data_IF_176167360066
#
_entry.id   IF_176167360066
#
_cell.length_a   1.000
_cell.length_b   1.000
_cell.length_c   1.000
_cell.angle_alpha   90.00
_cell.angle_beta   90.00
_cell.angle_gamma   90.00
#
_symmetry.space_group_name_H-M   'P 1'
#
loop_
_entity.id
_entity.type
_entity.pdbx_description
1 polymer ?
#
# COMPACT_ATOMS: atom_id res chain seq x y z
N UNK A 1 0.54 -10.28 -11.35
CA UNK A 1 0.49 -8.99 -10.44
C UNK A 1 -0.27 -8.67 -9.92
N UNK A 2 -1.26 -8.58 -9.71
CA UNK A 2 -2.51 -7.81 -9.21
C UNK A 2 -2.85 -8.49 -7.62
N UNK A 3 -2.68 -9.81 -7.89
CA UNK A 3 -2.55 -10.25 -6.52
C UNK A 3 -1.48 -10.11 -5.44
N UNK A 4 -0.55 -9.80 -6.12
CA UNK A 4 0.73 -9.76 -5.07
C UNK A 4 0.82 -8.58 -3.81
N UNK A 5 0.12 -7.32 -4.35
CA UNK A 5 -0.28 -6.50 -3.08
C UNK A 5 -0.99 -6.73 -2.19
N UNK A 6 -2.32 -7.62 -2.46
CA UNK A 6 -3.15 -7.91 -1.32
C UNK A 6 -2.66 -9.07 -0.52
N UNK A 7 -1.74 -9.74 -1.29
CA UNK A 7 -0.94 -10.92 -0.50
C UNK A 7 0.05 -10.52 0.50
N UNK A 8 0.97 -9.61 0.18
CA UNK A 8 1.44 -8.60 1.17
C UNK A 8 0.94 -8.22 2.57
N UNK A 9 -0.15 -7.55 1.96
CA UNK A 9 -1.29 -6.98 3.00
C UNK A 9 -1.86 -7.84 3.80
N UNK A 10 -1.92 -8.96 3.29
CA UNK A 10 -3.00 -9.99 4.54
C UNK A 10 -1.45 -11.02 4.77
N UNK A 11 -0.57 -10.69 4.58
CA UNK A 11 0.56 -11.91 5.31
C UNK A 11 0.95 -10.65 6.76
N UNK A 12 0.73 -9.46 7.16
CA UNK A 12 1.02 -9.02 7.77
C UNK A 12 0.08 -9.64 9.19
N UNK A 13 1.42 -9.65 10.31
CA UNK A 13 0.95 -9.74 11.52
C UNK A 13 1.18 -8.25 12.54
N UNK A 14 0.91 -8.18 13.77
CA UNK A 14 0.85 -7.29 14.85
C UNK A 14 2.63 -6.40 14.64
N UNK A 15 3.50 -7.94 14.96
CA UNK A 15 4.82 -7.74 15.22
C UNK A 15 5.31 -7.21 13.88
N UNK A 16 5.28 -7.31 12.79
CA UNK A 16 5.77 -6.47 11.15
C UNK A 16 5.90 -4.97 11.68
N UNK A 17 4.97 -4.19 12.54
CA UNK A 17 4.72 -3.34 12.82
C UNK A 17 5.95 -2.57 13.82
N UNK A 18 6.86 -2.01 13.80
CA UNK A 18 7.57 -1.18 15.07
C UNK A 18 6.90 0.28 14.91
N UNK A 19 6.35 -0.17 16.81
CA UNK A 19 5.65 1.03 16.94
C UNK A 19 6.35 2.27 17.85
N UNK A 20 7.33 2.37 17.76
CA UNK A 20 8.72 3.05 17.89
C UNK A 20 9.23 4.00 17.20
N UNK A 21 9.82 3.36 15.77
CA UNK A 21 10.10 3.80 14.63
C UNK A 21 9.61 4.31 13.87
N UNK A 22 7.52 4.00 13.71
CA UNK A 22 7.10 3.80 13.10
C UNK A 22 7.27 3.14 11.81
N UNK A 23 7.78 2.58 11.74
CA UNK A 23 8.59 1.26 10.21
C UNK A 23 7.30 -0.01 9.99
N UNK A 24 6.96 -0.44 9.08
CA UNK A 24 6.50 -1.97 8.73
C UNK A 24 7.42 -2.45 8.00
N UNK A 25 7.40 -3.48 8.34
CA UNK A 25 8.73 -4.37 7.67
C UNK A 25 7.57 -5.58 6.37
N UNK A 26 7.59 -6.12 5.24
CA UNK A 26 7.17 -6.63 4.82
C UNK A 26 7.81 -8.13 4.51
N UNK A 27 7.41 -8.84 5.38
CA UNK A 27 8.23 -10.55 5.85
C UNK A 27 7.56 -11.84 4.84
N UNK A 28 6.66 -11.37 4.71
CA UNK A 28 5.94 -12.39 4.13
C UNK A 28 4.98 -12.49 3.30
N UNK A 29 4.02 -13.22 2.80
CA UNK A 29 3.09 -13.24 2.28
C UNK A 29 1.84 -13.86 2.83
N UNK A 30 0.75 -13.74 2.40
CA UNK A 30 -0.53 -14.90 2.52
C UNK A 30 -0.77 -15.09 1.09
N UNK A 31 -0.70 -16.69 1.20
CA UNK A 31 -0.64 -17.63 -0.05
C UNK A 31 -2.29 -18.57 0.39
N UNK A 32 -2.93 -18.60 -0.72
CA UNK A 32 -4.16 -19.55 -0.76
C UNK A 32 -3.83 -20.70 -1.49
N UNK A 33 -4.07 -21.77 -0.86
CA UNK A 33 -4.20 -23.30 -1.79
C UNK A 33 -5.37 -23.97 -1.19
N UNK A 34 -6.08 -24.56 -2.53
CA UNK A 34 -6.96 -25.90 -2.38
C UNK A 34 -7.16 -26.00 -1.30
N UNK A 35 -6.17 -27.09 -1.21
CA UNK A 35 -5.84 -27.94 -0.38
C UNK A 35 -5.15 -27.73 1.07
N UNK A 36 -4.54 -27.03 1.05
CA UNK A 36 -4.15 -26.41 2.20
C UNK A 36 -4.37 -25.10 3.24
N UNK A 37 -5.81 -24.29 2.49
CA UNK A 37 -6.58 -23.38 2.80
C UNK A 37 -5.16 -21.96 2.83
N UNK A 38 -5.12 -21.09 3.83
CA UNK A 38 -4.89 -20.02 3.82
C UNK A 38 -3.32 -20.19 4.50
N UNK A 39 -1.89 -20.20 3.81
CA UNK A 39 -0.67 -20.50 4.78
C UNK A 39 0.31 -19.08 4.25
N UNK A 40 1.30 -18.85 5.21
CA UNK A 40 2.35 -18.09 5.25
C UNK A 40 3.74 -18.59 4.17
N UNK A 41 3.92 -17.82 3.17
CA UNK A 41 5.18 -17.82 2.30
C UNK A 41 6.12 -16.88 2.56
N UNK A 42 7.42 -17.03 2.27
CA UNK A 42 8.24 -15.83 1.87
C UNK A 42 7.63 -15.18 0.42
N UNK A 43 7.90 -13.54 0.28
CA UNK A 43 7.95 -12.69 -0.45
C UNK A 43 8.40 -13.70 -2.14
N UNK A 44 8.33 -13.51 -3.07
CA UNK A 44 7.97 -14.15 -4.59
C UNK A 44 9.98 -13.68 -4.53
N UNK A 45 10.54 -12.47 -4.06
CA UNK A 45 11.61 -12.21 -4.48
C UNK A 45 12.11 -11.35 -3.33
N UNK A 46 13.69 -11.29 -3.18
CA UNK A 46 14.31 -10.96 -2.09
C UNK A 46 14.21 -9.15 -2.26
N UNK A 47 14.13 -8.71 -2.86
CA UNK A 47 13.39 -7.16 -3.10
C UNK A 47 11.70 -6.90 -3.10
N UNK A 48 11.16 -8.25 -2.53
CA UNK A 48 10.09 -7.75 -1.87
C UNK A 48 10.25 -7.89 -0.20
N UNK A 49 10.83 -8.34 0.26
CA UNK A 49 11.38 -7.53 1.35
C UNK A 49 11.40 -6.30 1.64
N UNK A 50 10.71 -5.39 2.31
CA UNK A 50 10.92 -4.12 2.51
C UNK A 50 10.47 -3.25 3.52
N UNK A 51 11.12 -2.32 4.39
CA UNK A 51 10.85 -1.51 5.40
C UNK A 51 9.64 -0.08 4.65
N UNK A 52 9.08 0.24 5.05
CA UNK A 52 8.06 0.94 4.95
C UNK A 52 8.04 2.21 6.24
N UNK A 53 8.67 3.18 6.37
CA UNK A 53 7.77 4.36 7.19
C UNK A 53 6.80 5.00 6.47
N UNK A 54 5.66 4.74 7.81
CA UNK A 54 4.48 4.91 7.65
C UNK A 54 4.17 6.33 8.49
N UNK A 55 2.92 7.14 8.52
CA UNK A 55 2.00 8.20 9.47
C UNK A 55 1.64 7.45 10.68
N UNK A 56 2.03 7.86 11.31
CA UNK A 56 1.72 7.87 13.17
C UNK A 56 0.06 7.38 13.26
N UNK A 57 -0.72 7.66 12.19
CA UNK A 57 -2.01 7.42 11.97
C UNK A 57 -2.17 6.15 12.14
N UNK A 58 -1.76 5.37 11.03
CA UNK A 58 -1.74 4.08 10.99
C UNK A 58 -1.69 3.16 11.69
N UNK A 59 -0.58 3.28 12.48
CA UNK A 59 -0.41 3.01 14.04
C UNK A 59 -1.18 3.17 14.77
N UNK A 60 -1.58 3.95 15.14
CA UNK A 60 -2.69 4.00 16.33
C UNK A 60 -3.95 3.44 15.34
N UNK A 61 -4.45 3.30 14.05
CA UNK A 61 -5.43 2.30 13.54
C UNK A 61 -5.03 0.82 14.00
N UNK A 62 -3.63 0.52 13.52
CA UNK A 62 -3.35 -0.84 13.76
C UNK A 62 -3.44 -1.13 15.53
N UNK A 63 -3.31 -0.53 16.43
CA UNK A 63 -3.95 -0.80 18.03
C UNK A 63 -4.95 -0.66 18.24
N UNK A 64 -5.95 0.15 18.21
CA UNK A 64 -7.28 -0.12 17.90
C UNK A 64 -7.81 -1.32 17.22
N UNK A 65 -7.43 -2.03 15.92
CA UNK A 65 -7.72 -2.88 15.74
C UNK A 65 -7.09 -4.14 16.90
N UNK A 66 -6.39 -4.32 17.01
CA UNK A 66 -5.51 -4.93 18.31
C UNK A 66 -6.19 -4.95 18.99
N UNK A 67 -7.03 -3.89 19.55
CA UNK A 67 -7.84 -4.29 20.83
C UNK A 67 -8.77 -4.72 20.38
N UNK A 68 -9.77 -4.41 19.22
CA UNK A 68 -10.63 -5.00 18.98
C UNK A 68 -10.51 -6.21 18.73
N UNK A 69 -9.65 -6.83 18.40
CA UNK A 69 -9.25 -8.48 18.26
C UNK A 69 -9.34 -9.31 19.62
N UNK A 70 -8.54 -8.36 20.74
CA UNK A 70 -8.43 -8.86 22.24
C UNK A 70 -10.20 -8.99 22.61
N UNK A 71 -10.68 -8.30 22.46
CA UNK A 71 -12.31 -8.09 22.73
C UNK A 71 -13.12 -9.33 22.41
N UNK A 72 -12.67 -9.25 21.07
CA UNK A 72 -13.75 -10.63 20.40
C UNK A 72 -13.30 -12.09 20.72
N UNK A 73 -11.47 -11.85 21.12
CA UNK A 73 -11.38 -13.10 21.67
C UNK A 73 -11.68 -13.52 23.39
N UNK A 74 -11.89 -12.70 23.62
CA UNK A 74 -12.39 -12.86 25.37
C UNK A 74 -13.93 -13.05 25.18
N UNK A 75 -14.77 -12.68 24.00
CA UNK A 75 -16.09 -13.22 23.55
C UNK A 75 -16.38 -14.53 22.79
N UNK A 76 -15.42 -15.10 22.22
CA UNK A 76 -15.38 -16.27 21.76
C UNK A 76 -14.94 -17.26 22.62
N UNK A 77 -13.71 -17.10 23.01
CA UNK A 77 -13.24 -18.16 24.14
C UNK A 77 -12.78 -18.66 22.97
N UNK A 78 -12.86 -20.09 23.47
CA UNK A 78 -12.38 -21.32 22.83
C UNK A 78 -12.76 -21.36 21.26
N UNK A 79 -13.56 -20.73 20.73
CA UNK A 79 -14.23 -20.42 19.53
C UNK A 79 -12.93 -19.55 18.60
N UNK A 80 -12.24 -18.67 18.94
CA UNK A 80 -11.26 -18.05 18.77
C UNK A 80 -10.27 -18.28 17.73
N UNK A 81 -9.78 -18.30 16.58
CA UNK A 81 -9.09 -18.80 15.66
C UNK A 81 -7.42 -17.64 16.39
N UNK A 82 -6.23 -18.61 17.08
CA UNK A 82 -5.14 -17.68 16.90
C UNK A 82 -4.13 -17.64 15.81
N UNK A 83 -4.38 -16.68 14.73
CA UNK A 83 -3.52 -17.05 13.42
C UNK A 83 -2.68 -15.81 13.61
N UNK A 84 -2.72 -14.60 14.32
CA UNK A 84 -1.35 -13.76 14.62
C UNK A 84 -1.06 -12.97 13.85
N UNK A 85 -2.57 -12.59 13.04
CA UNK A 85 -2.37 -11.85 12.07
C UNK A 85 -3.20 -10.34 11.88
N UNK A 86 -2.83 -9.50 11.40
CA UNK A 86 -3.66 -8.61 11.19
C UNK A 86 -4.80 -7.66 10.95
N UNK A 87 -4.97 -8.68 9.53
CA UNK A 87 -6.62 -8.90 8.97
C UNK A 87 -6.94 -10.21 9.21
N UNK A 88 -8.16 -10.42 10.17
CA UNK A 88 -8.82 -11.86 9.92
C UNK A 88 -9.90 -11.67 10.16
N UNK A 89 -10.96 -12.84 9.96
CA UNK A 89 -12.57 -12.54 9.98
C UNK A 89 -12.88 -12.47 11.61
N UNK A 90 -14.14 -12.44 11.55
CA UNK A 90 -14.87 -12.33 12.76
C UNK A 90 -14.37 -13.44 14.18
N UNK A 91 -14.28 -13.90 13.61
CA UNK A 91 -13.56 -15.55 14.14
C UNK A 91 -12.04 -15.81 14.38
N UNK A 92 -11.40 -14.79 14.30
CA UNK A 92 -10.00 -14.78 13.96
C UNK A 92 -9.63 -15.49 13.30
N UNK A 93 -9.79 -15.94 12.52
CA UNK A 93 -9.19 -16.44 10.85
C UNK A 93 -8.94 -16.20 10.15
N UNK A 94 -8.11 -16.97 9.38
CA UNK A 94 -7.00 -15.83 8.23
C UNK A 94 -8.01 -15.30 7.34
N UNK A 95 -8.23 -13.88 6.83
CA UNK A 95 -8.89 -13.23 5.78
C UNK A 95 -8.56 -14.63 4.22
N UNK A 96 -8.92 -14.11 3.45
CA UNK A 96 -9.00 -14.41 2.11
C UNK A 96 -8.79 -13.04 1.12
N UNK A 97 -7.57 -13.01 -0.04
CA UNK A 97 -8.07 -12.17 -0.84
C UNK A 97 -9.23 -11.52 -1.60
N UNK A 98 -10.29 -12.45 -1.27
CA UNK A 98 -11.07 -12.17 -2.21
C UNK A 98 -12.33 -11.43 -0.94
N UNK A 99 -12.20 -12.06 0.07
CA UNK A 99 -13.04 -11.39 1.33
C UNK A 99 -12.59 -9.88 1.14
N UNK A 100 -11.51 -9.57 1.37
CA UNK A 100 -11.25 -8.03 1.07
C UNK A 100 -11.75 -7.27 -0.57
N UNK A 101 -11.74 -7.64 -1.35
CA UNK A 101 -12.56 -7.40 -2.44
C UNK A 101 -14.06 -7.24 -2.57
N UNK A 102 -14.75 -8.11 -2.23
CA UNK A 102 -16.14 -8.10 -1.92
C UNK A 102 -16.30 -7.16 -0.95
N UNK A 103 -15.86 -7.13 0.47
CA UNK A 103 -15.76 -6.29 1.74
C UNK A 103 -15.93 -5.04 1.06
N UNK A 104 -15.09 -4.38 0.11
CA UNK A 104 -14.05 -3.29 -0.33
C UNK A 104 -15.38 -2.83 -1.41
N UNK A 105 -15.72 -3.72 -2.03
CA UNK A 105 -17.13 -3.51 -2.99
C UNK A 105 -18.63 -3.40 -2.16
N UNK A 106 -18.48 -3.83 -1.24
CA UNK A 106 -19.75 -3.74 -0.69
C UNK A 106 -20.37 -2.08 0.11
N UNK A 107 -18.51 -1.65 1.08
CA UNK A 107 -18.61 -0.74 1.75
C UNK A 107 -19.11 0.66 0.56
N UNK A 108 -18.22 0.42 -0.43
CA UNK A 108 -18.13 1.57 -1.82
C UNK A 108 -19.86 1.32 -2.09
N UNK A 109 -20.60 0.58 -2.39
CA UNK A 109 -21.88 0.63 -2.80
C UNK A 109 -22.69 1.07 -1.29
N UNK A 110 -22.48 0.65 -0.15
CA UNK A 110 -23.56 1.48 1.34
C UNK A 110 -23.29 2.92 1.06
N UNK A 111 -22.03 3.71 0.74
CA UNK A 111 -21.52 4.99 0.48
C UNK A 111 -21.70 5.76 -0.71
N UNK A 112 -22.72 4.39 -1.61
CA UNK A 112 -22.80 5.52 -3.04
C UNK A 112 -21.61 5.67 -3.93
N UNK A 113 -20.38 5.07 -3.61
CA UNK A 113 -18.61 5.77 -4.12
C UNK A 113 -18.64 4.19 -5.60
N UNK A 114 -18.25 5.11 -6.14
CA UNK A 114 -17.46 3.61 -7.28
C UNK A 114 -16.57 2.78 -6.71
N UNK A 115 -16.79 1.89 -7.10
CA UNK A 115 -15.96 0.72 -6.58
C UNK A 115 -14.69 0.46 -8.15
N UNK A 116 -13.22 0.96 -7.67
CA UNK A 116 -12.24 0.82 -9.31
C UNK A 116 -11.57 -0.43 -8.46
N UNK A 117 -11.58 -1.23 -7.08
CA UNK A 117 -10.63 -1.99 -6.89
C UNK A 117 -9.69 -1.90 -6.37
N UNK A 118 -8.87 -3.00 -5.86
CA UNK A 118 -7.80 -2.47 -4.82
C UNK A 118 -6.71 -2.11 -5.26
N UNK A 119 -6.73 -2.61 -6.54
CA UNK A 119 -5.44 -2.51 -7.47
C UNK A 119 -5.39 -0.65 -7.71
N UNK A 120 -6.45 0.01 -8.00
CA UNK A 120 -6.66 1.00 -8.00
C UNK A 120 -6.21 1.97 -6.94
N UNK A 121 -5.91 1.39 -5.68
CA UNK A 121 -5.33 2.10 -4.79
C UNK A 121 -3.81 2.31 -4.70
N UNK A 122 -3.29 1.10 -5.40
CA UNK A 122 -1.64 1.29 -5.46
C UNK A 122 -1.53 2.38 -6.95
N UNK A 123 -2.45 2.24 -8.15
CA UNK A 123 -2.17 3.23 -8.56
C UNK A 123 -2.84 4.92 -8.03
N UNK A 124 -3.40 5.08 -7.49
CA UNK A 124 -3.54 6.46 -6.42
C UNK A 124 -1.94 6.58 -5.44
N UNK A 125 -2.02 5.69 -5.29
CA UNK A 125 -0.42 6.01 -4.62
C UNK A 125 0.66 6.27 -5.11
N UNK A 126 0.73 5.61 -6.55
CA UNK A 126 1.93 6.03 -6.87
C UNK A 126 2.12 7.49 -7.74
N UNK A 127 0.84 7.53 -8.25
CA UNK A 127 0.41 9.01 -9.34
C UNK A 127 0.50 10.00 -8.17
N UNK A 128 -0.03 9.72 -6.64
CA UNK A 128 -0.12 10.87 -5.74
C UNK A 128 1.31 11.01 -4.92
N UNK A 129 1.97 10.40 -5.08
CA UNK A 129 3.46 10.23 -4.71
C UNK A 129 4.70 11.00 -5.62
N UNK A 130 4.11 10.79 -7.59
CA UNK A 130 5.12 12.02 -8.56
C UNK A 130 4.34 12.98 -8.52
N UNK A 131 3.04 12.75 -8.33
CA UNK A 131 2.31 14.65 -8.07
C UNK A 131 2.97 15.62 -7.22
N UNK A 132 3.58 15.05 -5.81
CA UNK A 132 4.19 15.79 -4.90
C UNK A 132 5.80 15.70 -4.99
N UNK A 133 6.36 15.44 -6.65
CA UNK A 133 7.71 15.20 -7.00
C UNK A 133 8.46 13.95 -6.46
N UNK A 134 8.06 13.14 -5.85
CA UNK A 134 9.19 12.18 -5.16
C UNK A 134 9.50 11.67 -6.85
N UNK A 135 10.69 11.22 -6.46
CA UNK A 135 11.76 10.57 -7.36
C UNK A 135 11.56 8.86 -7.69
N UNK A 136 11.33 8.67 -8.84
CA UNK A 136 11.18 7.66 -9.62
C UNK A 136 11.91 6.22 -8.93
N UNK A 137 12.57 6.27 -7.98
CA UNK A 137 13.25 5.36 -7.74
C UNK A 137 12.81 4.84 -6.08
N UNK A 138 12.34 6.26 -5.34
CA UNK A 138 11.36 6.29 -4.41
C UNK A 138 10.21 5.19 -4.47
N UNK A 139 9.41 5.95 -5.82
CA UNK A 139 8.12 5.75 -6.17
C UNK A 139 8.23 3.69 -6.50
N UNK A 140 9.34 3.32 -7.24
CA UNK A 140 9.34 2.38 -7.55
C UNK A 140 9.85 1.58 -5.91
N UNK A 141 10.75 1.74 -5.35
CA UNK A 141 10.57 1.23 -4.08
C UNK A 141 9.58 0.98 -3.32
N UNK A 142 8.68 2.05 -2.63
CA UNK A 142 7.38 1.89 -2.34
C UNK A 142 6.49 1.00 -2.95
N UNK A 143 6.09 1.15 -4.16
CA UNK A 143 5.46 0.05 -4.90
C UNK A 143 6.13 -1.34 -4.97
N UNK A 144 7.35 -1.60 -4.75
CA UNK A 144 8.38 -2.76 -4.57
C UNK A 144 8.07 -3.59 -6.22
N UNK A 145 8.72 -2.85 -7.28
CA UNK A 145 8.98 -2.59 -8.62
C UNK A 145 10.32 -3.24 -8.05
N UNK A 146 10.50 -4.58 -9.17
CA UNK A 146 12.38 -5.09 -9.58
C UNK A 146 13.20 -4.05 -9.82
N UNK A 147 12.63 -3.30 -11.38
CA UNK A 147 12.83 -2.35 -11.87
C UNK A 147 12.45 -1.02 -12.06
N UNK A 148 12.66 0.40 -12.05
CA UNK A 148 12.52 1.58 -12.03
C UNK A 148 11.89 1.55 -13.43
N UNK A 149 12.21 1.22 -14.69
CA UNK A 149 11.83 0.82 -15.86
C UNK A 149 10.23 0.68 -15.99
N UNK A 150 9.76 -0.48 -14.64
CA UNK A 150 8.28 -0.82 -14.92
C UNK A 150 7.71 0.54 -13.97
N UNK A 151 8.22 1.43 -13.07
CA UNK A 151 7.54 2.26 -12.50
C UNK A 151 7.38 3.32 -13.58
N UNK A 152 8.55 3.98 -14.86
CA UNK A 152 8.43 4.97 -15.82
C UNK A 152 7.24 4.42 -16.57
N UNK A 153 7.90 3.22 -17.15
CA UNK A 153 6.61 2.85 -18.67
C UNK A 153 5.13 2.87 -18.08
N UNK A 154 4.68 2.79 -16.73
CA UNK A 154 2.90 2.85 -16.15
C UNK A 154 2.92 3.91 -15.59
N UNK A 155 3.80 4.48 -15.35
CA UNK A 155 3.27 6.22 -15.02
C UNK A 155 4.31 7.29 -15.84
N UNK A 156 4.44 7.14 -16.97
CA UNK A 156 5.59 7.79 -17.86
C UNK A 156 4.79 9.03 -17.98
N UNK A 157 3.72 9.54 -17.97
CA UNK A 157 2.59 10.46 -18.43
C UNK A 157 2.06 11.48 -17.12
N UNK A 158 2.31 10.60 -15.83
CA UNK A 158 2.34 11.67 -14.39
C UNK A 158 3.73 12.07 -14.80
N UNK A 159 4.95 11.39 -14.45
CA UNK A 159 6.17 11.87 -14.79
C UNK A 159 6.33 13.67 -15.47
N UNK A 160 5.52 12.93 -16.94
CA UNK A 160 6.02 14.33 -17.69
C UNK A 160 4.88 15.53 -17.44
N UNK A 161 3.84 15.34 -16.80
CA UNK A 161 3.03 16.64 -15.96
C UNK A 161 3.83 16.97 -14.86
N UNK A 162 4.35 16.32 -14.07
CA UNK A 162 5.48 16.58 -13.13
C UNK A 162 6.58 17.80 -13.41
N UNK A 163 7.08 16.93 -14.60
CA UNK A 163 8.19 17.41 -15.06
C UNK A 163 8.23 18.69 -15.74
N UNK A 164 6.88 18.65 -16.13
CA UNK A 164 5.98 20.74 -17.33
C UNK A 164 6.08 21.56 -15.59
N UNK A 165 5.68 20.87 -15.08
CA UNK A 165 5.14 21.63 -14.07
C UNK A 165 6.46 22.31 -13.30
N UNK A 166 7.54 21.42 -12.65
CA UNK A 166 8.85 21.75 -12.35
C UNK A 166 9.10 22.89 -13.13
N UNK A 167 9.30 22.91 -14.68
CA UNK A 167 9.80 23.71 -15.21
C UNK A 167 9.19 25.11 -15.62
N UNK A 168 7.82 24.89 -15.39
CA UNK A 168 7.21 26.34 -15.06
C UNK A 168 7.82 27.30 -13.95
N UNK A 169 7.82 26.09 -13.05
CA UNK A 169 8.55 26.76 -11.62
C UNK A 169 9.53 27.44 -11.74
N UNK A 170 11.04 26.49 -12.49
CA UNK A 170 12.13 26.87 -12.51
C UNK A 170 12.26 28.29 -13.75
N UNK A 171 11.01 28.13 -14.77
CA UNK A 171 11.01 29.97 -15.47
C UNK A 171 10.16 31.08 -14.70
N UNK A 172 9.70 30.71 -13.57
CA UNK A 172 8.98 31.64 -12.81
C UNK A 172 10.35 32.23 -11.45
N UNK A 173 10.75 31.53 -11.20
CA UNK A 173 12.05 31.47 -10.24
C UNK A 173 13.06 32.41 -11.14
N UNK A 174 13.61 32.43 -12.05
CA UNK A 174 14.24 32.57 -13.20
C UNK A 174 13.56 34.03 -13.77
N UNK A 175 14.45 35.29 -13.20
CA UNK A 175 13.37 36.58 -14.09
C UNK A 175 14.70 36.82 -15.42
N UNK A 176 14.20 35.78 -16.45
CA UNK A 176 15.39 36.04 -17.65
C UNK A 176 14.87 37.15 -18.66
N UNK A 177 15.43 38.48 -18.01
CA UNK A 177 15.28 39.32 -19.06
C UNK A 177 16.12 39.62 -20.56
N UNK A 178 15.74 38.50 -21.27
CA UNK A 178 16.14 39.02 -22.78
C UNK A 178 15.55 40.19 -23.16
N UNK A 179 16.93 41.21 -23.25
CA UNK A 179 16.71 42.04 -23.83
C UNK A 179 16.24 42.43 -25.11
N UNK A 180 15.13 43.05 -25.15
CA UNK A 180 14.69 43.65 -26.64
C UNK A 180 15.93 44.38 -27.35
N UNK A 181 16.70 42.97 -28.06
CA UNK A 181 17.62 44.10 -29.15
C UNK A 181 16.39 45.33 -29.59
N UNK A 182 16.80 45.98 -29.38
CA UNK A 182 16.26 47.33 -30.30
C UNK A 182 16.55 47.73 -31.37
N UNK A 183 15.89 47.42 -33.15
CA UNK A 183 16.39 47.52 -34.41
C UNK A 183 16.58 48.72 -34.48
#
# INVERSE_FOLDING_TARGET
QRQMCIRDRLGFGFRDFNFTTNVVTVERVSLYDPAHGIFTGPPKTARSHRSLKLPVWIFDMVKALRAEQSMRRMELGDQWHESGRLFTKLDGSPARPGDFYDWGKELCERHGLPWYGIHQFRHLNASLLITNHTDVRTVSAALGHSQTSTTLNIYSHAFETAQAEASAGLAAALPVNFGKKKA
#
